data_IF_345295868576
#
_entry.id   IF_345295868576
#
_cell.length_a   1.000
_cell.length_b   1.000
_cell.length_c   1.000
_cell.angle_alpha   90.00
_cell.angle_beta   90.00
_cell.angle_gamma   90.00
#
_symmetry.space_group_name_H-M   'P 1'
#
loop_
_entity.id
_entity.type
_entity.pdbx_description
1 polymer ?
#
# COMPACT_ATOMS: atom_id res chain seq x y z
N UNK A 1 24.97 -12.18 10.48
CA UNK A 1 24.17 -12.38 9.67
C UNK A 1 24.10 -13.07 8.08
N UNK A 2 23.83 -13.53 8.00
CA UNK A 2 24.26 -13.88 6.46
C UNK A 2 24.45 -13.38 5.11
N UNK A 3 25.12 -13.62 4.57
CA UNK A 3 25.59 -11.97 3.41
C UNK A 3 24.38 -11.93 2.00
N UNK A 4 24.05 -13.35 1.92
CA UNK A 4 22.91 -13.46 0.61
C UNK A 4 22.26 -12.92 1.03
N UNK A 5 21.42 -13.15 2.74
CA UNK A 5 19.75 -12.66 3.11
C UNK A 5 20.34 -11.06 3.06
N UNK A 6 21.08 -10.62 3.35
CA UNK A 6 21.18 -8.84 3.30
C UNK A 6 21.61 -8.80 1.73
N UNK A 7 22.29 -9.17 0.71
CA UNK A 7 22.19 -9.06 -0.54
C UNK A 7 20.42 -9.18 -1.00
N UNK A 8 19.69 -9.56 -0.86
CA UNK A 8 18.59 -9.89 -1.16
C UNK A 8 17.34 -8.96 -0.44
N UNK A 9 17.88 -8.23 0.66
CA UNK A 9 17.26 -7.54 1.57
C UNK A 9 16.95 -6.63 0.69
N UNK A 10 18.60 -6.10 0.17
CA UNK A 10 19.01 -4.75 -0.58
C UNK A 10 18.01 -4.96 -1.92
N UNK A 11 18.11 -6.08 -2.82
CA UNK A 11 17.16 -6.03 -3.79
C UNK A 11 15.60 -5.89 -3.60
N UNK A 12 15.10 -6.67 -2.63
CA UNK A 12 13.62 -6.28 -2.05
C UNK A 12 13.63 -4.75 -2.10
N UNK A 13 14.28 -4.04 -0.92
CA UNK A 13 14.54 -2.70 -1.09
C UNK A 13 14.31 -1.58 -2.79
N UNK A 14 15.31 -2.37 -3.19
CA UNK A 14 15.14 -2.09 -4.84
C UNK A 14 13.71 -2.13 -5.01
N UNK A 15 13.35 -3.21 -5.23
CA UNK A 15 12.16 -3.83 -5.91
C UNK A 15 10.38 -2.53 -4.52
N UNK A 16 10.13 -2.42 -3.76
CA UNK A 16 9.95 -1.24 -2.78
C UNK A 16 9.82 -0.09 -3.17
N UNK A 17 11.16 0.59 -3.43
CA UNK A 17 11.65 2.08 -4.31
C UNK A 17 10.72 2.19 -5.46
N UNK A 18 10.76 0.95 -6.61
CA UNK A 18 10.86 1.05 -7.75
C UNK A 18 8.61 1.02 -7.51
N UNK A 19 8.16 0.24 -6.87
CA UNK A 19 7.09 0.01 -6.59
C UNK A 19 6.30 1.67 -5.61
N UNK A 20 7.42 2.17 -4.96
CA UNK A 20 6.46 3.30 -4.51
C UNK A 20 6.78 4.38 -5.56
N UNK A 21 7.77 4.40 -6.25
CA UNK A 21 8.07 5.39 -7.26
C UNK A 21 6.57 5.27 -8.52
N UNK A 22 6.24 4.11 -8.78
CA UNK A 22 4.83 3.97 -9.52
C UNK A 22 3.93 4.15 -9.19
N UNK A 23 3.30 4.29 -7.05
CA UNK A 23 2.37 4.86 -6.53
C UNK A 23 2.84 6.33 -6.66
N UNK A 24 3.68 6.34 -6.55
CA UNK A 24 3.76 8.37 -6.61
C UNK A 24 3.42 8.73 -7.95
N UNK A 25 3.50 7.52 -9.00
CA UNK A 25 3.56 8.27 -10.50
C UNK A 25 1.92 7.46 -11.34
N UNK A 26 1.25 7.06 -10.71
CA UNK A 26 0.23 6.16 -10.99
C UNK A 26 -0.96 7.49 -11.14
N UNK A 27 -1.36 7.02 -12.96
CA UNK A 27 -2.41 8.06 -13.82
C UNK A 27 -3.82 7.35 -13.65
N UNK A 28 -4.02 5.74 -13.41
CA UNK A 28 -4.99 5.39 -12.93
C UNK A 28 -5.22 4.57 -11.38
N UNK A 29 -5.87 4.51 -11.10
CA UNK A 29 -6.31 3.51 -9.98
C UNK A 29 -5.98 2.19 -10.12
N UNK A 30 -5.90 1.37 -11.16
CA UNK A 30 -5.27 0.00 -11.45
C UNK A 30 -4.36 0.24 -10.64
N UNK A 31 -3.25 1.38 -11.85
CA UNK A 31 -1.92 1.26 -11.63
C UNK A 31 -1.48 1.56 -10.00
N UNK A 32 -2.32 2.30 -9.36
CA UNK A 32 -2.16 2.55 -7.95
C UNK A 32 -2.32 1.64 -6.78
N UNK A 33 -3.31 0.50 -7.48
CA UNK A 33 -3.86 -0.41 -6.64
C UNK A 33 -2.66 -1.67 -6.65
N UNK A 34 -2.30 -1.98 -8.01
CA UNK A 34 -0.97 -2.95 -8.38
C UNK A 34 0.65 -2.47 -7.92
N UNK A 35 0.86 -0.96 -7.84
CA UNK A 35 1.81 -0.64 -6.92
C UNK A 35 2.12 -0.71 -5.88
N UNK A 36 0.78 -0.42 -5.12
CA UNK A 36 0.44 -0.30 -3.64
C UNK A 36 0.68 -2.36 -3.53
N UNK A 37 -0.01 -3.38 -3.93
CA UNK A 37 0.15 -4.33 -3.56
C UNK A 37 1.80 -5.04 -4.06
N UNK A 38 2.36 -4.58 -4.87
CA UNK A 38 3.81 -4.23 -5.08
C UNK A 38 4.63 -4.16 -3.87
N UNK A 39 4.17 -3.33 -3.30
CA UNK A 39 5.42 -2.39 -2.27
C UNK A 39 5.07 -3.17 -0.90
N UNK A 40 3.77 -3.58 -1.14
CA UNK A 40 2.97 -4.31 0.15
C UNK A 40 4.10 -5.85 0.25
N UNK A 41 4.20 -6.22 -0.90
CA UNK A 41 4.77 -7.62 -1.29
C UNK A 41 6.36 -7.36 -0.85
N UNK A 42 7.10 -6.83 -1.64
CA UNK A 42 8.51 -5.92 -1.26
C UNK A 42 8.62 -5.77 -0.35
N UNK A 43 7.82 -5.40 0.47
CA UNK A 43 8.21 -4.86 2.10
C UNK A 43 8.13 -6.06 2.99
N UNK A 44 7.45 -7.41 2.57
CA UNK A 44 7.52 -8.47 3.43
C UNK A 44 8.34 -8.87 2.91
N UNK A 45 9.18 -8.87 2.00
CA UNK A 45 9.91 -10.08 1.70
C UNK A 45 11.49 -9.24 2.28
N UNK A 46 11.53 -8.26 2.58
CA UNK A 46 12.61 -7.57 3.66
C UNK A 46 13.00 -8.37 4.61
N UNK A 47 11.61 -8.23 5.50
CA UNK A 47 11.57 -8.97 6.35
C UNK A 47 11.90 -10.28 6.81
N UNK A 48 11.31 -11.13 5.57
CA UNK A 48 11.83 -12.38 5.81
C UNK A 48 12.90 -12.72 5.15
N UNK A 49 13.67 -11.99 4.71
CA UNK A 49 15.04 -11.86 4.21
C UNK A 49 16.25 -11.69 5.47
N UNK A 50 15.61 -10.65 6.36
CA UNK A 50 16.38 -10.66 7.65
C UNK A 50 15.93 -11.58 8.20
N UNK A 51 14.78 -11.63 8.59
CA UNK A 51 14.84 -12.95 9.46
C UNK A 51 15.45 -13.81 9.38
N UNK A 52 15.60 -14.35 8.20
CA UNK A 52 16.21 -15.98 7.97
C UNK A 52 17.76 -15.65 7.92
N UNK A 53 18.04 -14.39 7.51
CA UNK A 53 19.39 -14.28 7.59
C UNK A 53 20.14 -13.82 9.20
N UNK A 54 19.35 -13.72 9.94
CA UNK A 54 19.44 -13.34 11.69
C UNK A 54 19.58 -14.63 12.33
N UNK A 55 18.73 -15.90 11.90
CA UNK A 55 18.78 -16.68 12.70
C UNK A 55 20.57 -17.82 13.01
N UNK A 56 20.31 -18.24 14.31
CA UNK A 56 21.81 -18.42 14.64
C UNK A 56 22.92 -17.41 15.06
N UNK A 57 22.50 -16.28 14.71
CA UNK A 57 23.71 -15.07 14.62
C UNK A 57 23.58 -14.34 15.97
N UNK A 58 24.50 -14.49 17.15
CA UNK A 58 24.52 -13.92 18.33
C UNK A 58 23.84 -12.64 18.49
N UNK A 59 24.47 -11.97 17.87
CA UNK A 59 24.14 -10.09 17.68
C UNK A 59 22.72 -9.69 16.60
N UNK A 60 22.71 -10.68 15.41
CA UNK A 60 21.42 -9.99 14.51
C UNK A 60 19.79 -10.99 15.00
N UNK A 61 20.53 -12.10 15.50
CA UNK A 61 18.62 -12.36 15.79
C UNK A 61 18.31 -11.94 17.37
N UNK A 62 18.66 -11.39 17.99
CA UNK A 62 18.54 -10.15 19.05
C UNK A 62 17.97 -8.94 18.34
N UNK A 63 18.44 -8.19 17.87
CA UNK A 63 18.12 -7.25 16.62
C UNK A 63 17.08 -7.53 15.84
N UNK A 64 16.99 -8.31 14.94
CA UNK A 64 15.97 -8.68 14.13
C UNK A 64 14.60 -9.00 15.30
N UNK A 65 14.52 -9.40 16.50
CA UNK A 65 13.76 -9.55 17.31
C UNK A 65 12.67 -8.11 17.89
N UNK A 66 13.92 -7.47 18.28
CA UNK A 66 13.47 -6.25 18.02
C UNK A 66 12.76 -5.18 17.06
N UNK A 67 13.16 -5.40 16.41
CA UNK A 67 12.65 -5.21 14.86
C UNK A 67 11.03 -5.58 14.39
N UNK A 68 10.90 -7.12 14.54
CA UNK A 68 9.50 -7.66 14.79
C UNK A 68 8.77 -7.22 15.51
N UNK A 69 8.86 -6.99 17.10
CA UNK A 69 8.25 -6.49 17.89
C UNK A 69 8.25 -4.82 17.32
N UNK A 70 8.75 -4.31 17.06
CA UNK A 70 8.84 -2.21 16.78
C UNK A 70 7.56 -2.52 15.97
N UNK A 71 7.52 -3.54 14.48
CA UNK A 71 6.69 -3.45 13.92
C UNK A 71 5.68 -4.01 14.16
N UNK A 72 5.19 -4.82 15.32
CA UNK A 72 4.12 -5.38 15.76
C UNK A 72 3.58 -3.90 16.57
N UNK A 73 4.21 -3.14 17.26
CA UNK A 73 3.88 -2.14 18.05
C UNK A 73 3.34 -0.66 17.09
N UNK A 74 4.10 -0.85 16.21
CA UNK A 74 3.86 0.47 15.28
C UNK A 74 2.97 0.71 14.31
N UNK A 75 1.77 1.66 14.47
CA UNK A 75 0.21 1.61 13.86
C UNK A 75 0.58 0.97 12.24
N UNK A 76 1.55 2.14 11.87
CA UNK A 76 1.92 1.75 9.99
C UNK A 76 2.52 0.96 9.74
N UNK A 77 3.68 0.40 10.81
CA UNK A 77 4.34 -1.08 10.06
C UNK A 77 3.21 -1.90 10.57
N UNK A 78 2.82 -2.03 11.69
CA UNK A 78 1.30 -3.18 11.71
C UNK A 78 0.44 -3.44 10.55
N UNK A 79 0.27 -2.24 10.16
CA UNK A 79 -1.00 -2.00 8.90
C UNK A 79 -0.12 -1.94 7.62
N UNK A 80 1.21 -2.53 7.14
CA UNK A 80 1.27 -2.47 6.15
C UNK A 80 1.52 -3.97 5.95
N UNK A 81 2.05 -5.06 7.55
CA UNK A 81 2.52 -6.18 7.18
C UNK A 81 0.71 -6.88 7.16
N UNK A 82 -0.37 -6.25 7.80
CA UNK A 82 -1.62 -6.82 7.84
C UNK A 82 -2.20 -6.73 6.04
N UNK A 83 -2.19 -5.53 5.65
CA UNK A 83 -2.27 -5.11 4.32
C UNK A 83 -1.72 -5.65 3.10
N UNK A 84 -0.38 -6.64 3.78
CA UNK A 84 0.08 -7.56 2.50
C UNK A 84 -0.28 -8.89 2.66
N UNK A 85 -1.20 -9.83 4.33
CA UNK A 85 -1.60 -10.68 4.33
C UNK A 85 -3.08 -10.36 3.80
N UNK A 86 -3.75 -10.14 4.28
CA UNK A 86 -4.91 -9.51 2.91
C UNK A 86 -4.74 -9.86 2.05
N UNK A 87 -4.00 -9.30 1.34
CA UNK A 87 -3.77 -9.20 -0.68
C UNK A 87 -3.43 -10.41 -0.84
N UNK A 88 -2.31 -11.29 -0.25
CA UNK A 88 -2.03 -12.42 -0.75
C UNK A 88 -2.93 -13.11 -0.24
N UNK A 89 -3.61 -13.31 0.73
CA UNK A 89 -4.75 -14.30 0.74
C UNK A 89 -5.97 -13.83 0.11
N UNK A 90 -6.26 -12.97 -0.53
CA UNK A 90 -7.70 -12.84 -1.52
C UNK A 90 -8.70 -12.67 -0.80
N UNK A 91 -8.86 -12.34 0.64
CA UNK A 91 -10.49 -12.16 1.00
C UNK A 91 -10.62 -11.01 1.63
N UNK A 92 -9.63 -9.95 1.61
CA UNK A 92 -9.49 -8.65 1.61
C UNK A 92 -9.32 -7.44 1.00
N UNK A 93 -10.72 -6.84 0.86
CA UNK A 93 -10.09 -5.15 0.20
C UNK A 93 -9.22 -4.47 0.73
N UNK A 94 -7.55 -4.32 0.54
CA UNK A 94 -6.98 -3.24 0.45
C UNK A 94 -6.71 -2.12 0.80
N UNK A 95 -7.70 -1.89 -0.66
CA UNK A 95 -7.85 -0.18 -0.93
C UNK A 95 -9.51 -0.33 -1.44
N UNK A 96 -10.37 0.93 -1.30
CA UNK A 96 -11.67 1.55 -2.05
C UNK A 96 -11.35 2.34 -2.70
N UNK A 97 -11.83 1.83 -4.08
CA UNK A 97 -12.43 3.29 -4.88
C UNK A 97 -13.58 4.24 -4.67
N UNK A 98 -12.76 4.87 -4.18
CA UNK A 98 -13.46 6.51 -4.06
C UNK A 98 -14.05 7.26 -4.69
N UNK A 99 -15.20 7.25 -5.33
CA UNK A 99 -16.05 8.81 -6.26
C UNK A 99 -15.39 9.65 -6.27
N UNK A 100 -14.89 10.29 -6.44
CA UNK A 100 -14.33 11.86 -6.28
C UNK A 100 -15.31 13.02 -6.77
N UNK A 101 -15.93 12.58 -7.90
CA UNK A 101 -16.85 13.23 -8.65
C UNK A 101 -16.83 13.01 -10.15
N UNK A 102 -17.43 13.43 -10.92
CA UNK A 102 -18.32 13.48 -12.27
C UNK A 102 -17.66 14.47 -12.96
N UNK A 103 -16.84 14.45 -14.43
CA UNK A 103 -16.52 15.43 -15.29
C UNK A 103 -17.74 14.86 -16.50
N UNK A 104 -18.39 15.90 -16.89
CA UNK A 104 -19.53 16.01 -17.88
C UNK A 104 -18.78 17.01 -19.22
N UNK A 105 -18.70 16.63 -20.14
CA UNK A 105 -18.38 17.30 -21.51
C UNK A 105 -19.24 17.33 -22.62
N UNK A 106 -20.01 18.27 -22.91
CA UNK A 106 -21.00 18.44 -24.08
C UNK A 106 -20.28 19.03 -25.29
N UNK A 107 -20.83 17.94 -26.17
CA UNK A 107 -20.13 18.51 -27.81
C UNK A 107 -20.70 19.90 -27.91
N UNK A 108 -20.27 20.57 -28.83
CA UNK A 108 -20.43 21.64 -29.74
C UNK A 108 -21.92 21.75 -29.94
N UNK A 109 -22.73 20.45 -30.61
CA UNK A 109 -24.04 20.89 -30.45
C UNK A 109 -25.08 20.59 -29.48
N UNK A 110 -24.31 20.80 -28.44
CA UNK A 110 -25.57 21.04 -27.15
C UNK A 110 -25.51 19.49 -27.11
N UNK A 111 -25.89 19.37 -25.47
CA UNK A 111 -25.70 18.14 -24.29
C UNK A 111 -27.27 17.89 -23.60
N UNK A 112 -27.66 16.44 -23.39
CA UNK A 112 -28.70 16.07 -22.58
C UNK A 112 -28.76 14.74 -21.90
N UNK A 113 -28.58 14.99 -20.77
CA UNK A 113 -28.56 13.81 -20.12
C UNK A 113 -29.86 12.82 -19.83
N UNK A 114 -30.12 12.03 -19.75
CA UNK A 114 -31.01 11.13 -19.53
C UNK A 114 -30.98 10.23 -18.62
N UNK A 115 -31.08 10.69 -16.77
CA UNK A 115 -30.50 9.89 -16.03
C UNK A 115 -28.85 9.59 -15.58
N UNK A 116 -28.87 9.57 -14.52
CA UNK A 116 -27.04 9.85 -13.60
C UNK A 116 -27.86 8.39 -12.20
N UNK A 117 -26.97 7.77 -12.49
CA UNK A 117 -26.87 6.89 -11.91
C UNK A 117 -25.91 6.19 -11.13
N UNK A 118 -25.14 7.00 -9.44
CA UNK A 118 -24.50 6.21 -9.29
C UNK A 118 -24.42 5.24 -8.46
N UNK A 119 -23.54 3.91 -8.67
CA UNK A 119 -24.22 2.71 -7.58
C UNK A 119 -23.01 2.80 -6.05
N UNK A 120 -23.52 1.86 -5.63
CA UNK A 120 -22.65 2.02 -4.04
C UNK A 120 -20.91 1.77 -4.23
N UNK A 121 -21.04 1.00 -5.63
CA UNK A 121 -19.54 0.92 -5.65
C UNK A 121 -18.27 2.08 -6.60
N UNK A 122 -19.51 2.80 -6.79
CA UNK A 122 -19.03 4.05 -7.50
C UNK A 122 -18.99 4.14 -8.96
N UNK A 123 -19.73 3.01 -9.37
CA UNK A 123 -19.93 3.04 -10.77
C UNK A 123 -20.86 3.33 -11.09
N UNK A 124 -20.60 4.42 -12.61
CA UNK A 124 -21.33 5.38 -13.17
C UNK A 124 -22.10 4.73 -14.15
N UNK A 125 -23.34 4.63 -13.40
CA UNK A 125 -24.40 4.00 -15.05
C UNK A 125 -25.26 5.35 -15.62
N UNK A 126 -25.41 5.64 -16.95
CA UNK A 126 -25.66 6.61 -17.75
C UNK A 126 -26.86 5.62 -18.82
N UNK A 127 -27.45 6.05 -18.79
CA UNK A 127 -28.83 5.68 -20.23
C UNK A 127 -28.02 6.23 -21.36
N UNK A 128 -27.56 5.42 -22.76
CA UNK A 128 -27.02 6.01 -23.50
C UNK A 128 -27.76 7.18 -24.36
N UNK A 129 -27.41 8.50 -23.51
CA UNK A 129 -28.53 9.76 -24.18
C UNK A 129 -27.41 9.49 -26.38
N UNK A 130 -28.35 9.77 -27.28
CA UNK A 130 -28.02 10.04 -28.75
C UNK A 130 -27.85 11.35 -28.86
N UNK A 131 -27.09 11.85 -27.51
CA UNK A 131 -26.52 13.13 -27.62
C UNK A 131 -25.15 13.25 -26.87
N UNK A 132 -24.18 13.99 -28.19
CA UNK A 132 -22.66 14.25 -27.38
C UNK A 132 -22.31 14.72 -25.80
N UNK A 133 -23.02 13.64 -25.32
CA UNK A 133 -22.21 14.00 -23.86
C UNK A 133 -21.17 12.87 -23.43
N UNK A 134 -19.91 13.64 -23.31
CA UNK A 134 -18.64 12.35 -22.40
C UNK A 134 -19.13 12.22 -21.31
N UNK A 135 -19.13 11.48 -20.29
CA UNK A 135 -19.23 11.55 -18.92
C UNK A 135 -18.44 10.64 -18.12
N UNK A 136 -17.19 11.30 -17.93
CA UNK A 136 -16.40 10.77 -17.00
C UNK A 136 -16.02 10.47 -15.51
N UNK A 137 -16.08 9.49 -15.01
CA UNK A 137 -15.77 9.53 -13.36
C UNK A 137 -14.20 9.39 -12.83
N UNK A 138 -14.36 10.28 -12.06
CA UNK A 138 -13.26 10.83 -11.53
C UNK A 138 -13.39 9.67 -10.13
N UNK A 139 -12.31 8.78 -10.04
CA UNK A 139 -11.77 7.92 -8.53
C UNK A 139 -10.79 8.06 -8.24
N UNK A 140 -10.34 7.77 -7.03
CA UNK A 140 -9.36 7.69 -6.26
C UNK A 140 -9.28 6.39 -5.54
N UNK A 141 -7.65 6.14 -5.24
CA UNK A 141 -7.54 4.94 -4.16
C UNK A 141 -7.33 5.87 -2.98
N UNK A 142 -8.62 5.17 -2.14
CA UNK A 142 -8.37 4.92 -0.43
C UNK A 142 -8.00 4.29 -0.07
N UNK A 143 -7.56 3.96 1.15
CA UNK A 143 -6.95 2.78 1.95
C UNK A 143 -8.11 2.21 3.07
N UNK A 144 -8.09 0.70 2.94
CA UNK A 144 -9.29 0.68 3.91
C UNK A 144 -8.58 -0.12 5.01
N UNK A 145 -9.12 -0.29 6.45
CA UNK A 145 -8.84 -0.96 7.21
C UNK A 145 -9.45 -2.31 7.16
N UNK A 146 -7.89 -2.92 7.62
CA UNK A 146 -7.79 -4.72 7.60
C UNK A 146 -8.31 -5.33 8.62
N UNK A 147 -9.12 -6.21 8.21
CA UNK A 147 -10.04 -7.39 9.44
C UNK A 147 -9.11 -8.62 9.07
N UNK A 148 -8.65 -9.20 9.61
CA UNK A 148 -7.63 -10.22 10.26
C UNK A 148 -8.53 -11.52 10.47
N UNK A 149 -8.97 -11.88 10.30
CA UNK A 149 -10.64 -13.03 9.99
C UNK A 149 -9.61 -14.28 11.74
N UNK A 150 -8.26 -14.41 11.32
CA UNK A 150 -7.69 -15.50 12.55
C UNK A 150 -7.69 -15.40 13.40
N UNK A 151 -7.63 -13.82 13.85
CA UNK A 151 -7.38 -13.26 15.26
C UNK A 151 -8.39 -12.60 15.51
N UNK A 152 -8.79 -11.89 14.88
CA UNK A 152 -10.65 -11.08 15.32
C UNK A 152 -9.63 -9.77 15.10
N UNK A 153 -9.29 -9.23 15.32
CA UNK A 153 -8.15 -8.16 15.12
C UNK A 153 -9.12 -7.10 14.10
N UNK A 154 -9.03 -5.44 14.11
CA UNK A 154 -9.32 -4.28 12.36
C UNK A 154 -7.78 -3.62 12.91
N UNK A 155 -7.02 -3.45 11.75
CA UNK A 155 -6.13 -2.91 11.76
C UNK A 155 -6.36 -1.11 11.37
N UNK A 156 -7.00 -0.43 11.38
CA UNK A 156 -7.20 0.64 11.03
C UNK A 156 -6.63 1.16 9.83
N UNK A 157 -6.47 2.06 8.98
CA UNK A 157 -5.74 2.77 8.28
C UNK A 157 -4.49 3.50 9.37
N UNK A 158 -3.30 3.52 9.39
CA UNK A 158 -2.81 4.39 10.62
C UNK A 158 -3.03 6.28 10.36
N UNK A 159 -2.93 6.31 11.67
CA UNK A 159 -3.07 8.09 11.77
C UNK A 159 -1.45 8.12 12.59
N UNK A 160 -0.95 7.45 13.02
CA UNK A 160 0.77 7.35 13.90
C UNK A 160 1.84 6.40 12.88
N UNK A 161 2.92 7.22 12.89
CA UNK A 161 4.51 6.13 12.44
C UNK A 161 5.51 6.59 13.92
N UNK A 162 5.88 5.81 14.37
CA UNK A 162 6.98 6.10 15.39
C UNK A 162 6.57 7.19 16.48
N UNK A 163 5.14 7.24 16.88
CA UNK A 163 4.42 8.02 17.66
C UNK A 163 4.37 9.25 17.69
N UNK A 164 4.27 9.41 16.13
CA UNK A 164 4.24 10.78 15.51
C UNK A 164 3.37 10.92 14.21
N UNK A 165 2.49 12.07 14.39
CA UNK A 165 1.32 11.81 13.45
C UNK A 165 1.11 11.82 12.26
N UNK A 166 0.92 11.17 11.02
CA UNK A 166 0.98 11.31 9.47
C UNK A 166 0.20 12.76 9.41
N UNK A 167 0.67 12.82 8.02
CA UNK A 167 0.00 14.30 7.33
C UNK A 167 -1.24 14.21 6.29
N UNK A 168 -1.71 12.75 6.02
CA UNK A 168 -2.66 12.19 5.92
C UNK A 168 -2.58 11.01 5.80
N UNK A 169 -3.57 9.93 5.21
CA UNK A 169 -3.93 8.79 5.50
C UNK A 169 -3.59 7.96 4.03
N UNK A 170 -3.14 8.84 3.23
CA UNK A 170 -2.83 7.99 1.49
C UNK A 170 -1.68 7.07 1.85
N UNK A 171 -2.10 6.44 0.83
CA UNK A 171 -0.73 5.45 0.19
C UNK A 171 -0.02 5.46 0.01
N UNK A 172 0.54 6.95 -0.62
CA UNK A 172 1.61 7.29 -0.80
C UNK A 172 2.56 8.14 0.36
N UNK A 173 2.16 8.31 1.46
CA UNK A 173 2.30 9.08 2.80
C UNK A 173 2.91 7.60 3.53
N UNK A 174 1.89 6.56 3.40
CA UNK A 174 2.60 5.51 4.33
C UNK A 174 3.06 4.46 3.50
N UNK A 175 3.00 4.57 2.47
CA UNK A 175 5.19 3.73 1.54
C UNK A 175 5.66 4.60 1.88
N UNK A 176 5.97 6.19 1.49
CA UNK A 176 7.07 7.21 2.20
C UNK A 176 7.26 6.40 3.14
N UNK A 177 6.74 6.57 4.67
CA UNK A 177 7.35 6.69 5.87
C UNK A 177 7.29 4.76 6.05
N UNK A 178 6.85 4.12 5.55
CA UNK A 178 7.46 2.36 5.42
C UNK A 178 9.00 2.54 4.81
N UNK A 179 8.31 3.27 3.29
CA UNK A 179 10.11 3.00 2.76
C UNK A 179 11.25 3.37 3.49
N UNK A 180 10.97 4.66 4.18
CA UNK A 180 12.03 5.13 4.74
C UNK A 180 11.98 4.28 5.77
N UNK A 181 11.74 4.03 6.49
CA UNK A 181 11.53 2.45 7.66
C UNK A 181 12.45 2.01 7.11
N UNK A 182 12.20 1.11 6.15
CA UNK A 182 12.89 0.10 5.60
C UNK A 182 13.67 -0.37 5.43
N UNK A 183 14.59 1.25 4.49
CA UNK A 183 15.86 1.45 4.45
C UNK A 183 17.15 1.72 5.39
N UNK A 184 16.41 2.14 6.62
CA UNK A 184 17.08 2.04 8.21
C UNK A 184 17.32 0.54 7.88
N UNK A 185 16.13 0.18 7.99
CA UNK A 185 16.34 -1.94 8.76
C UNK A 185 17.16 -2.25 7.82
N UNK A 186 17.41 -2.45 6.81
CA UNK A 186 18.62 -3.23 5.48
C UNK A 186 19.42 -2.37 6.04
N UNK A 187 19.80 -1.55 6.05
CA UNK A 187 20.97 -0.93 6.56
C UNK A 187 21.73 -1.02 7.58
N UNK A 188 20.59 -1.47 8.79
CA UNK A 188 21.17 -1.95 10.15
C UNK A 188 21.55 -3.46 9.89
N UNK A 189 20.78 -4.07 9.50
CA UNK A 189 20.71 -5.12 9.34
C UNK A 189 21.93 -5.61 8.58
N UNK A 190 22.00 -5.11 7.34
CA UNK A 190 23.57 -5.16 6.64
C UNK A 190 25.22 -5.25 7.71
N UNK A 191 24.61 -4.21 8.78
CA UNK A 191 25.65 -4.08 9.39
C UNK A 191 26.22 -5.48 9.68
N UNK A 192 25.62 -6.50 10.19
CA UNK A 192 25.65 -7.54 10.95
C UNK A 192 26.31 -8.33 9.70
N UNK A 193 26.28 -8.16 8.13
CA UNK A 193 26.67 -9.24 7.49
C UNK A 193 28.19 -8.56 7.37
N UNK A 194 28.64 -7.78 7.63
CA UNK A 194 30.37 -7.96 7.56
C UNK A 194 30.93 -8.92 8.05
#
# INVERSE_FOLDING_TARGET
MNKLAARHAWESLHKARNAHAQLMNAKTVEEAEDAWSEFLSASSRIYSKLHSGSKGHKTAQPWFGRMKNERRSDELLAYVHQARNADEHGISQISVRKLEGLQMRGTEAGARLYGLQVQNNGEVIHHPSNTGIHVETLVSMTLADIYDDKHGDTFPVPTTHLGKPLPDQKATTISTLALEYLNGLVRDGSKFAQ
#
